data_IF_718069626703
#
_entry.id   IF_718069626703
#
_cell.length_a   1.000
_cell.length_b   1.000
_cell.length_c   1.000
_cell.angle_alpha   90.00
_cell.angle_beta   90.00
_cell.angle_gamma   90.00
#
_symmetry.space_group_name_H-M   'P 1'
#
loop_
_entity.id
_entity.type
_entity.pdbx_description
1 polymer ?
#
# COMPACT_ATOMS: atom_id res chain seq x y z
N UNK A 1 -3.13 16.12 21.25
CA UNK A 1 -2.32 15.05 20.57
C UNK A 1 -2.35 15.42 19.47
N UNK A 2 -0.98 15.84 18.81
CA UNK A 2 -0.62 16.52 17.74
C UNK A 2 -0.49 14.42 17.15
N UNK A 3 -1.73 14.17 16.15
CA UNK A 3 -1.25 13.19 15.40
C UNK A 3 -0.23 12.92 14.10
N UNK A 4 1.11 12.34 14.52
CA UNK A 4 2.14 12.65 13.18
C UNK A 4 1.60 11.98 12.01
N UNK A 5 1.99 12.71 11.39
CA UNK A 5 1.41 12.84 9.47
C UNK A 5 2.07 11.81 8.81
N UNK A 6 3.24 11.37 9.63
CA UNK A 6 3.82 10.03 9.27
C UNK A 6 3.53 8.24 9.69
N UNK A 7 3.30 8.54 11.06
CA UNK A 7 2.59 7.52 11.71
C UNK A 7 1.17 7.18 11.02
N UNK A 8 0.19 8.20 10.89
CA UNK A 8 -0.93 7.96 9.98
C UNK A 8 -0.86 7.31 8.13
N UNK A 9 0.14 8.22 7.50
CA UNK A 9 0.77 7.19 6.29
C UNK A 9 1.16 5.77 5.98
N UNK A 10 1.86 5.67 6.90
CA UNK A 10 2.82 4.66 7.29
C UNK A 10 1.74 3.38 7.48
N UNK A 11 1.23 4.00 8.68
CA UNK A 11 0.00 2.83 9.30
C UNK A 11 -1.30 2.43 8.03
N UNK A 12 -1.36 3.56 7.42
CA UNK A 12 -2.87 3.82 6.82
C UNK A 12 -2.49 2.78 5.20
N UNK A 13 -0.66 2.79 5.01
CA UNK A 13 -0.40 1.49 3.54
C UNK A 13 -0.08 0.51 4.64
N UNK A 14 0.00 0.16 5.62
CA UNK A 14 0.70 -0.98 6.31
C UNK A 14 -1.00 -1.90 6.13
N UNK A 15 -2.08 -1.20 6.98
CA UNK A 15 -3.11 -1.64 7.11
C UNK A 15 -3.91 -2.16 5.47
N UNK A 16 -4.14 -0.97 4.62
CA UNK A 16 -4.54 -1.36 3.45
C UNK A 16 -3.46 -2.72 2.88
N UNK A 17 -2.36 -3.02 2.71
CA UNK A 17 -1.75 -4.17 2.48
C UNK A 17 -1.78 -5.42 3.29
N UNK A 18 -2.25 -5.34 4.58
CA UNK A 18 -3.03 -6.27 5.11
C UNK A 18 -4.08 -6.20 5.07
N UNK A 19 -5.17 -5.86 4.39
CA UNK A 19 -6.37 -6.21 3.71
C UNK A 19 -6.35 -6.50 2.43
N UNK A 20 -5.20 -6.34 1.48
CA UNK A 20 -5.27 -6.69 0.51
C UNK A 20 -4.63 -8.31 0.47
N UNK A 21 -3.93 -8.60 1.54
CA UNK A 21 -2.99 -10.35 1.85
C UNK A 21 -4.69 -10.75 1.99
N UNK A 22 -5.80 -10.72 2.42
CA UNK A 22 -6.80 -11.22 3.06
C UNK A 22 -7.37 -11.71 1.87
N UNK A 23 -7.94 -10.74 1.11
CA UNK A 23 -8.41 -10.31 -0.35
C UNK A 23 -8.77 -11.44 -1.47
N UNK A 24 -9.53 -12.24 -0.98
CA UNK A 24 -10.11 -13.59 -2.38
C UNK A 24 -10.67 -13.05 -3.85
N UNK A 25 -10.93 -12.16 -3.57
CA UNK A 25 -10.96 -11.57 -5.12
C UNK A 25 -9.80 -10.99 -5.61
N UNK A 26 -9.70 -11.01 -7.08
CA UNK A 26 -8.80 -10.02 -7.79
C UNK A 26 -9.45 -8.19 -7.60
N UNK A 27 -10.81 -7.79 -7.79
CA UNK A 27 -11.23 -7.11 -7.73
C UNK A 27 -10.99 -5.81 -6.34
N UNK A 28 -11.18 -6.31 -5.23
CA UNK A 28 -10.57 -6.41 -4.09
C UNK A 28 -9.26 -5.85 -4.02
N UNK A 29 -8.38 -7.07 -4.11
CA UNK A 29 -7.11 -6.97 -4.61
C UNK A 29 -6.91 -5.82 -4.80
N UNK A 30 -7.18 -5.37 -6.28
CA UNK A 30 -7.12 -4.55 -7.07
C UNK A 30 -7.28 -2.96 -6.05
N UNK A 31 -8.54 -2.71 -5.47
CA UNK A 31 -8.85 -1.89 -4.65
C UNK A 31 -8.09 -1.52 -3.58
N UNK A 32 -7.49 -2.29 -2.51
CA UNK A 32 -6.14 -2.15 -1.64
C UNK A 32 -4.92 -2.11 -2.43
N UNK A 33 -4.74 -2.58 -3.59
CA UNK A 33 -2.99 -2.06 -4.58
C UNK A 33 -3.03 -0.29 -4.47
N UNK A 34 -4.86 0.14 -5.49
CA UNK A 34 -4.53 1.73 -5.48
C UNK A 34 -4.39 2.36 -4.35
N UNK A 35 -5.20 1.90 -2.94
CA UNK A 35 -5.41 2.55 -1.87
C UNK A 35 -4.03 2.71 -1.60
N UNK A 36 -2.98 1.78 -1.28
CA UNK A 36 -1.60 1.83 -0.90
C UNK A 36 -0.64 2.81 -2.13
N UNK A 37 -1.21 2.86 -3.51
CA UNK A 37 -0.77 3.99 -4.23
C UNK A 37 -0.95 5.33 -3.89
N UNK A 38 -2.48 5.56 -3.36
CA UNK A 38 -2.69 6.74 -2.95
C UNK A 38 -1.54 7.68 -1.66
N UNK A 39 -1.56 6.36 -0.69
CA UNK A 39 -0.09 6.66 0.16
C UNK A 39 0.76 7.23 -0.16
N UNK A 40 1.42 6.16 -1.57
CA UNK A 40 2.67 6.61 -2.15
C UNK A 40 2.79 8.24 -2.52
N UNK A 41 1.49 8.53 -3.61
CA UNK A 41 1.56 9.69 -4.01
C UNK A 41 1.52 10.89 -2.76
N UNK A 42 0.77 10.59 -1.49
CA UNK A 42 0.48 11.60 -0.85
C UNK A 42 2.25 11.86 0.07
N UNK A 43 2.94 10.53 0.13
CA UNK A 43 4.42 10.47 0.62
C UNK A 43 5.05 11.63 0.17
N UNK A 44 5.16 12.05 -1.19
CA UNK A 44 5.78 12.78 -2.09
C UNK A 44 5.51 14.23 -2.02
N UNK A 45 4.42 14.83 -1.12
CA UNK A 45 3.64 16.15 -0.85
C UNK A 45 4.67 16.99 -0.58
N UNK A 46 5.68 17.91 -0.83
CA UNK A 46 6.09 18.86 0.05
C UNK A 46 5.05 19.65 0.81
N UNK A 47 5.84 20.41 1.84
CA UNK A 47 5.42 21.05 3.04
C UNK A 47 4.93 20.62 3.91
N UNK A 48 4.31 18.97 3.50
CA UNK A 48 3.46 18.65 4.96
C UNK A 48 4.08 17.93 6.10
N UNK A 49 5.41 18.33 6.02
CA UNK A 49 6.19 17.21 7.06
C UNK A 49 6.13 16.29 6.97
N UNK A 50 6.30 15.62 5.99
CA UNK A 50 6.50 13.90 5.57
C UNK A 50 7.77 13.61 5.58
N UNK A 51 8.28 12.57 6.21
CA UNK A 51 9.47 12.52 6.24
C UNK A 51 10.21 11.55 5.45
N UNK A 52 11.33 11.70 4.62
CA UNK A 52 11.93 10.66 3.79
C UNK A 52 11.94 9.16 4.16
N UNK A 53 12.03 9.07 5.65
CA UNK A 53 12.02 7.69 5.84
C UNK A 53 10.71 6.96 6.06
N UNK A 54 9.35 8.09 6.18
CA UNK A 54 8.28 7.73 6.05
C UNK A 54 8.04 6.86 4.59
N UNK A 55 8.35 7.73 3.63
CA UNK A 55 8.43 8.31 2.38
C UNK A 55 8.82 6.53 1.95
N UNK A 56 10.59 6.53 2.02
CA UNK A 56 10.81 4.95 1.69
C UNK A 56 9.99 3.39 2.20
N UNK A 57 9.00 3.66 3.50
CA UNK A 57 8.56 2.70 4.24
C UNK A 57 7.24 2.37 3.06
N UNK A 58 6.77 3.50 3.14
CA UNK A 58 5.47 3.50 1.54
C UNK A 58 6.20 2.74 0.47
N UNK A 59 7.04 3.42 -0.05
CA UNK A 59 7.44 2.80 -0.80
C UNK A 59 7.78 0.95 -1.06
N UNK A 60 8.57 1.02 0.02
CA UNK A 60 8.83 -0.83 0.26
C UNK A 60 7.24 -1.27 0.15
N UNK A 61 6.07 -0.70 1.08
CA UNK A 61 4.92 -1.04 1.02
C UNK A 61 4.16 -1.62 -0.32
N UNK A 62 3.98 -0.49 -1.49
CA UNK A 62 3.82 -0.25 -2.64
C UNK A 62 4.77 -1.68 -3.10
N UNK A 63 6.32 -1.68 -3.32
CA UNK A 63 6.40 -3.04 -3.77
C UNK A 63 6.04 -4.17 -3.79
N UNK A 64 5.73 -4.54 -1.73
CA UNK A 64 5.17 -5.67 -1.89
C UNK A 64 4.17 -5.94 -1.79
N UNK A 65 3.13 -4.81 -1.95
CA UNK A 65 1.73 -4.86 -2.62
C UNK A 65 1.53 -5.56 -4.47
N UNK A 66 2.82 -5.03 -4.84
CA UNK A 66 3.10 -4.65 -6.20
C UNK A 66 3.44 -6.14 -6.42
N UNK A 67 4.16 -6.89 -6.20
CA UNK A 67 4.92 -8.25 -5.72
C UNK A 67 3.23 -9.48 -5.82
N UNK A 68 2.75 -8.92 -4.36
CA UNK A 68 1.71 -9.83 -4.18
C UNK A 68 0.55 -10.04 -4.95
N UNK A 69 0.31 -8.62 -5.56
CA UNK A 69 -1.05 -8.38 -6.29
C UNK A 69 -0.24 -9.75 -7.85
N UNK A 70 0.38 -9.18 -8.40
CA UNK A 70 0.78 -9.91 -9.63
C UNK A 70 1.29 -11.11 -9.53
N UNK A 71 1.71 -11.90 -8.35
CA UNK A 71 1.57 -13.29 -7.85
C UNK A 71 0.22 -13.96 -7.15
N UNK A 72 -0.61 -13.13 -6.71
CA UNK A 72 -2.15 -13.99 -7.10
C UNK A 72 -2.75 -14.43 -8.07
N UNK A 73 -2.24 -13.18 -9.06
CA UNK A 73 -2.97 -12.60 -10.18
C UNK A 73 -2.72 -14.21 -10.69
N UNK A 74 -1.06 -14.71 -11.12
CA UNK A 74 -0.54 -15.32 -11.83
C UNK A 74 -1.17 -16.75 -11.15
N UNK A 75 -1.29 -17.10 -9.76
CA UNK A 75 -1.86 -18.44 -9.79
C UNK A 75 -3.47 -18.42 -10.34
N UNK A 76 -3.91 -17.46 -9.83
CA UNK A 76 -5.40 -17.60 -10.26
C UNK A 76 -5.39 -18.26 -11.63
N UNK A 77 -4.82 -17.24 -12.34
CA UNK A 77 -4.46 -17.83 -14.02
C UNK A 77 -4.03 -18.86 -14.09
N UNK A 78 -3.20 -20.01 -13.22
CA UNK A 78 -2.96 -21.31 -13.46
C UNK A 78 -3.82 -22.22 -12.55
N UNK A 79 -4.76 -22.15 -11.99
CA UNK A 79 -6.26 -22.44 -10.87
C UNK A 79 -7.39 -22.95 -12.28
N UNK A 80 -7.68 -22.26 -12.75
CA UNK A 80 -8.70 -22.07 -14.14
C UNK A 80 -8.36 -22.67 -15.06
#
# INVERSE_FOLDING_TARGET
MNTDINHILVNGAQIAFNKMRRAQSFNARLYYYAEIGVYLEVSLSHGAGITPESHDQIQEIYKQATYFHMGENKRSRLAG
#
